data_IF_525514558884
#
_entry.id   IF_525514558884
#
_cell.length_a   1.000
_cell.length_b   1.000
_cell.length_c   1.000
_cell.angle_alpha   90.00
_cell.angle_beta   90.00
_cell.angle_gamma   90.00
#
_symmetry.space_group_name_H-M   'P 1'
#
loop_
_entity.id
_entity.type
_entity.pdbx_description
1 polymer ?
#
# COMPACT_ATOMS: atom_id res chain seq x y z
N UNK A 1 -17.26 -0.85 -0.94
CA UNK A 1 -17.81 -0.86 0.83
C UNK A 1 -18.72 -1.31 1.24
N UNK A 2 -19.61 -1.34 0.92
CA UNK A 2 -20.54 -3.05 1.03
C UNK A 2 -19.71 -4.08 1.20
N UNK A 3 -19.02 -4.39 -0.04
CA UNK A 3 -18.49 -5.75 0.02
C UNK A 3 -16.47 -6.01 0.77
N UNK A 4 -16.82 -4.53 1.56
CA UNK A 4 -15.73 -4.40 2.51
C UNK A 4 -16.35 -4.17 4.18
N UNK A 5 -17.39 -4.68 4.34
CA UNK A 5 -18.39 -4.76 5.70
C UNK A 5 -18.38 -3.85 6.16
N UNK A 6 -17.93 -2.27 5.69
CA UNK A 6 -17.66 -1.10 6.34
C UNK A 6 -19.06 -0.22 6.21
N UNK A 7 -19.70 0.09 7.20
CA UNK A 7 -21.01 -0.07 7.61
C UNK A 7 -21.39 1.48 7.69
N UNK A 8 -20.23 1.91 8.08
CA UNK A 8 -20.00 3.60 8.62
C UNK A 8 -19.31 4.13 7.79
N UNK A 9 -18.92 5.22 7.01
CA UNK A 9 -18.34 5.99 6.37
C UNK A 9 -18.41 7.34 6.55
N UNK A 10 -17.66 8.04 6.22
CA UNK A 10 -16.90 9.86 6.78
C UNK A 10 -16.51 10.08 5.56
N UNK A 11 -17.33 10.51 4.89
CA UNK A 11 -16.61 11.38 3.72
C UNK A 11 -16.47 13.52 3.93
N UNK A 12 -14.74 13.57 4.31
CA UNK A 12 -14.10 14.39 4.12
C UNK A 12 -13.84 15.44 2.77
N UNK A 13 -14.70 16.64 2.75
CA UNK A 13 -14.94 17.31 1.24
C UNK A 13 -14.42 19.05 1.52
N UNK A 14 -13.78 19.57 0.96
CA UNK A 14 -13.23 20.70 0.90
C UNK A 14 -14.53 21.98 0.23
N UNK A 15 -15.16 21.66 -0.37
CA UNK A 15 -16.20 22.21 -1.10
C UNK A 15 -17.82 22.29 -0.56
N UNK A 16 -17.34 23.55 0.59
CA UNK A 16 -18.59 23.54 1.43
C UNK A 16 -19.75 23.03 0.74
N UNK A 17 -20.31 24.04 -0.34
CA UNK A 17 -21.54 24.34 -0.69
C UNK A 17 -22.07 22.59 -1.15
N UNK A 18 -21.00 21.59 -1.58
CA UNK A 18 -21.04 20.37 -1.74
C UNK A 18 -21.48 19.48 -0.46
N UNK A 19 -21.41 19.95 0.86
CA UNK A 19 -21.32 19.59 2.31
C UNK A 19 -22.95 19.84 2.36
N UNK A 20 -23.40 21.44 1.89
CA UNK A 20 -24.82 21.96 2.20
C UNK A 20 -25.94 21.25 1.32
N UNK A 21 -25.73 20.78 -0.07
CA UNK A 21 -25.85 20.00 -0.96
C UNK A 21 -26.48 18.69 -0.25
N UNK A 22 -25.64 17.83 0.03
CA UNK A 22 -25.52 16.56 0.54
C UNK A 22 -26.20 16.28 1.47
N UNK A 23 -25.85 17.11 3.06
CA UNK A 23 -26.07 17.55 4.25
C UNK A 23 -27.76 18.21 4.45
N UNK A 24 -28.18 19.03 3.33
CA UNK A 24 -29.12 19.52 3.59
C UNK A 24 -29.83 19.87 2.08
N UNK A 25 -30.28 18.78 1.31
CA UNK A 25 -30.76 18.94 -0.01
C UNK A 25 -31.69 20.34 -0.93
N UNK A 26 -32.73 19.50 0.24
CA UNK A 26 -33.96 20.33 0.12
C UNK A 26 -33.56 22.40 0.14
N UNK A 27 -32.70 22.74 1.00
CA UNK A 27 -32.20 23.95 0.92
C UNK A 27 -31.37 24.49 0.27
N UNK A 28 -30.58 23.65 -0.72
CA UNK A 28 -30.24 24.51 -2.21
C UNK A 28 -31.07 23.37 -3.73
N UNK A 29 -32.15 23.91 -3.39
CA UNK A 29 -32.94 23.36 -4.83
C UNK A 29 -32.39 23.62 -6.58
N UNK A 30 -31.37 24.49 -6.73
CA UNK A 30 -30.73 24.43 -7.90
C UNK A 30 -29.82 23.54 -8.06
N UNK A 31 -29.13 22.51 -6.87
CA UNK A 31 -28.53 21.85 -7.59
C UNK A 31 -29.26 20.27 -6.87
N UNK A 32 -30.68 20.32 -7.13
CA UNK A 32 -31.71 19.47 -7.09
C UNK A 32 -31.33 17.92 -7.52
N UNK A 33 -30.92 17.90 -8.58
CA UNK A 33 -30.54 16.59 -9.80
C UNK A 33 -28.62 16.32 -9.21
N UNK A 34 -28.07 17.17 -8.99
CA UNK A 34 -26.75 16.63 -8.25
C UNK A 34 -27.26 15.74 -6.98
N UNK A 35 -27.43 16.46 -6.24
CA UNK A 35 -27.97 15.63 -5.06
C UNK A 35 -28.55 14.30 -5.26
N UNK A 36 -29.37 14.58 -6.20
CA UNK A 36 -30.22 12.89 -6.61
C UNK A 36 -29.22 12.11 -6.41
N UNK A 37 -28.47 12.38 -7.91
CA UNK A 37 -27.49 11.45 -8.35
C UNK A 37 -26.76 10.42 -7.39
N UNK A 38 -26.47 11.85 -6.60
CA UNK A 38 -24.66 11.43 -5.54
C UNK A 38 -25.58 10.71 -4.08
N UNK A 39 -27.08 10.87 -4.24
CA UNK A 39 -27.85 9.90 -3.31
C UNK A 39 -28.47 8.57 -3.23
N UNK A 40 -28.33 8.20 -4.62
CA UNK A 40 -28.64 7.43 -5.28
C UNK A 40 -27.46 6.33 -5.12
N UNK A 41 -26.39 6.86 -5.46
CA UNK A 41 -24.88 6.14 -5.25
C UNK A 41 -24.79 5.73 -4.03
N UNK A 42 -25.03 6.82 -3.05
CA UNK A 42 -24.96 6.45 -1.56
C UNK A 42 -25.86 5.66 -0.75
N UNK A 43 -26.88 5.01 -1.42
CA UNK A 43 -28.03 4.44 -1.07
C UNK A 43 -27.41 3.06 -0.48
N UNK A 44 -26.58 2.29 -0.94
CA UNK A 44 -25.57 1.11 -0.61
C UNK A 44 -25.10 1.51 0.86
N UNK A 45 -24.64 2.12 1.39
CA UNK A 45 -23.90 2.32 2.64
C UNK A 45 -25.21 2.86 3.92
N UNK A 46 -24.60 1.93 4.62
CA UNK A 46 -25.91 2.02 5.87
C UNK A 46 -25.72 3.32 6.55
N UNK A 47 -24.45 3.94 7.05
CA UNK A 47 -24.87 5.21 7.37
C UNK A 47 -23.59 5.94 6.96
N UNK A 48 -23.78 7.20 6.10
CA UNK A 48 -22.43 8.01 5.73
C UNK A 48 -23.32 9.33 6.52
N UNK A 49 -21.89 10.03 6.34
CA UNK A 49 -21.98 11.49 6.62
C UNK A 49 -20.99 12.19 5.96
N UNK A 50 -21.21 13.54 5.30
CA UNK A 50 -20.45 14.82 4.70
C UNK A 50 -19.84 15.19 5.51
N UNK A 51 -18.34 15.91 5.76
CA UNK A 51 -18.15 16.77 6.51
C UNK A 51 -17.25 17.69 5.51
N UNK A 52 -17.18 19.49 5.83
CA UNK A 52 -16.41 19.94 5.73
C UNK A 52 -15.16 19.27 6.33
N UNK A 53 -14.21 19.53 5.42
CA UNK A 53 -12.34 19.05 5.46
C UNK A 53 -11.65 20.08 5.08
N UNK A 54 -10.78 20.74 5.23
CA UNK A 54 -9.37 21.34 4.55
C UNK A 54 -8.94 20.51 4.22
N UNK A 55 -8.17 20.27 2.75
CA UNK A 55 -6.67 19.61 2.86
C UNK A 55 -5.48 19.06 3.55
N UNK A 56 -5.26 20.73 4.31
CA UNK A 56 -4.57 20.32 5.56
C UNK A 56 -4.79 19.59 6.63
N UNK A 57 -6.21 19.19 6.51
CA UNK A 57 -6.86 18.11 7.69
C UNK A 57 -6.32 16.51 7.43
N UNK A 58 -6.44 16.35 5.96
CA UNK A 58 -7.03 15.19 5.70
C UNK A 58 -5.76 15.20 4.16
N UNK A 59 -4.21 15.32 4.78
CA UNK A 59 -3.22 16.10 2.97
C UNK A 59 -3.08 14.33 2.98
N UNK A 60 -3.26 13.54 3.80
CA UNK A 60 -2.49 12.20 2.80
C UNK A 60 -3.54 11.43 2.10
N UNK A 61 -5.26 11.37 2.41
CA UNK A 61 -6.11 11.10 1.98
C UNK A 61 -6.46 11.72 0.32
N UNK A 62 -6.09 13.00 0.89
CA UNK A 62 -6.34 14.04 -0.43
C UNK A 62 -5.01 13.45 -1.59
N UNK A 63 -3.80 13.24 -1.08
CA UNK A 63 -2.59 13.01 -2.25
C UNK A 63 -2.83 11.47 -2.85
N UNK A 64 -3.15 10.49 -1.74
CA UNK A 64 -3.68 9.71 -2.43
C UNK A 64 -5.03 9.56 -3.28
N UNK A 65 -5.88 10.56 -2.99
CA UNK A 65 -7.39 10.66 -4.07
C UNK A 65 -6.54 11.43 -5.42
N UNK A 66 -5.63 12.37 -5.59
CA UNK A 66 -5.41 12.91 -6.74
C UNK A 66 -4.47 11.55 -7.32
N UNK A 67 -3.84 10.98 -6.39
CA UNK A 67 -2.91 10.12 -7.14
C UNK A 67 -3.54 9.26 -8.11
N UNK A 68 -4.75 8.54 -8.07
CA UNK A 68 -6.06 7.98 -8.72
C UNK A 68 -6.87 8.48 -9.75
N UNK A 69 -6.95 9.97 -8.99
CA UNK A 69 -7.93 10.78 -10.13
C UNK A 69 -7.17 11.24 -10.96
N UNK A 70 -6.02 12.01 -10.86
CA UNK A 70 -5.10 12.76 -11.86
C UNK A 70 -4.11 12.00 -12.24
N UNK A 71 -3.42 11.07 -11.67
CA UNK A 71 -2.44 10.06 -12.32
C UNK A 71 -2.71 8.82 -12.46
N UNK A 72 -4.14 8.60 -12.63
CA UNK A 72 -4.60 7.37 -13.12
C UNK A 72 -3.74 5.91 -12.45
N UNK A 73 -3.76 6.44 -11.09
CA UNK A 73 -2.72 4.57 -9.91
C UNK A 73 -3.77 4.08 -9.38
N UNK A 74 -4.85 3.37 -9.71
CA UNK A 74 -5.60 2.80 -9.62
C UNK A 74 -5.41 1.84 -9.07
N UNK A 75 -3.86 1.36 -9.03
CA UNK A 75 -3.45 -0.32 -8.72
C UNK A 75 -2.30 -0.76 -7.49
N UNK A 76 -2.65 0.57 -6.28
CA UNK A 76 -2.15 0.41 -4.74
C UNK A 76 -2.73 0.99 -3.61
N UNK A 77 -2.46 0.35 -2.61
CA UNK A 77 -3.49 1.03 -1.45
C UNK A 77 -2.79 0.91 -0.26
N UNK A 78 -2.11 1.96 0.22
CA UNK A 78 -1.62 1.32 1.74
C UNK A 78 -2.47 1.95 3.11
N UNK A 79 -2.99 1.11 4.09
CA UNK A 79 -3.19 1.23 5.34
C UNK A 79 -2.43 1.73 5.77
N UNK A 80 -2.57 3.10 6.50
CA UNK A 80 -1.42 4.02 7.97
C UNK A 80 -1.90 2.88 9.09
N UNK A 81 -0.93 2.55 10.04
CA UNK A 81 -1.30 2.10 11.21
C UNK A 81 -0.55 3.48 11.97
N UNK A 82 -1.34 4.13 12.16
CA UNK A 82 -1.43 5.55 13.30
C UNK A 82 -0.01 6.73 12.83
N UNK A 83 0.00 7.59 12.78
CA UNK A 83 0.73 8.82 13.19
C UNK A 83 1.00 9.96 12.08
N UNK A 84 1.16 11.21 11.95
CA UNK A 84 1.82 12.00 10.96
C UNK A 84 3.31 11.84 10.78
N UNK A 85 4.11 12.16 9.68
CA UNK A 85 5.30 11.78 9.34
C UNK A 85 5.47 13.57 8.31
N UNK A 86 5.90 14.75 8.91
CA UNK A 86 6.33 16.07 8.70
C UNK A 86 7.30 15.74 7.35
N UNK A 87 6.98 15.96 5.97
CA UNK A 87 8.27 16.04 5.27
C UNK A 87 8.02 17.24 4.18
N UNK A 88 9.37 18.14 4.27
CA UNK A 88 9.42 19.41 3.66
C UNK A 88 10.18 19.01 2.25
N UNK A 89 9.73 20.27 1.26
CA UNK A 89 10.16 20.23 0.22
C UNK A 89 11.30 19.97 -0.58
N UNK A 90 12.10 19.98 -1.64
CA UNK A 90 11.03 20.49 -3.00
C UNK A 90 11.82 19.60 -4.15
N UNK A 91 10.51 19.16 -5.02
CA UNK A 91 10.57 18.57 -6.67
C UNK A 91 11.65 19.38 -7.20
N UNK A 92 12.72 18.89 -7.36
CA UNK A 92 14.27 19.36 -9.02
C UNK A 92 12.95 18.99 -10.66
N UNK A 93 12.54 19.70 -11.35
CA UNK A 93 11.76 19.41 -12.60
C UNK A 93 12.95 18.68 -13.45
N UNK A 94 12.52 17.84 -14.02
CA UNK A 94 13.18 17.40 -15.75
C UNK A 94 12.03 16.76 -16.33
N UNK A 95 11.79 17.65 -17.23
CA UNK A 95 11.02 17.43 -18.63
C UNK A 95 11.63 16.97 -19.62
N UNK A 96 11.03 15.53 -20.61
CA UNK A 96 11.34 15.36 -22.12
C UNK A 96 9.91 14.38 -22.01
N UNK A 97 8.94 14.89 -23.11
CA UNK A 97 8.94 14.78 -24.44
C UNK A 97 8.30 13.24 -25.05
N UNK A 98 7.31 12.84 -24.97
CA UNK A 98 6.85 12.38 -25.98
C UNK A 98 7.28 12.04 -27.14
N UNK A 99 7.70 11.01 -27.30
CA UNK A 99 7.56 10.77 -29.26
C UNK A 99 7.88 8.90 -29.81
N UNK A 100 6.99 8.06 -29.77
CA UNK A 100 6.78 7.25 -31.30
C UNK A 100 7.98 5.95 -30.72
N UNK A 101 7.54 4.91 -30.32
CA UNK A 101 7.83 3.90 -30.62
C UNK A 101 7.31 2.90 -30.03
N UNK A 102 5.70 2.79 -31.10
CA UNK A 102 5.23 1.72 -31.00
C UNK A 102 5.40 1.16 -32.11
N UNK A 103 6.03 -0.16 -31.97
CA UNK A 103 6.57 -1.29 -32.95
C UNK A 103 7.73 -2.12 -32.50
N UNK A 104 8.67 -1.71 -31.36
CA UNK A 104 9.72 -2.95 -31.06
C UNK A 104 9.53 -3.18 -29.80
N UNK A 105 8.63 -3.10 -28.79
CA UNK A 105 7.94 -3.71 -27.57
C UNK A 105 7.91 -5.33 -27.46
N UNK A 106 7.74 -5.83 -28.60
CA UNK A 106 7.74 -7.58 -28.71
C UNK A 106 8.15 -8.09 -28.34
N UNK A 107 10.09 -7.80 -28.31
CA UNK A 107 10.87 -9.09 -28.45
C UNK A 107 11.82 -8.22 -27.26
N UNK A 108 11.09 -7.33 -25.83
CA UNK A 108 12.07 -7.68 -24.76
C UNK A 108 11.58 -7.62 -23.53
N UNK A 109 10.97 -8.93 -23.62
CA UNK A 109 10.57 -9.78 -22.60
C UNK A 109 12.05 -10.68 -21.79
N UNK A 110 12.82 -9.96 -21.63
CA UNK A 110 13.85 -10.50 -21.00
C UNK A 110 13.59 -10.59 -19.66
N UNK A 111 13.01 -11.56 -19.37
CA UNK A 111 12.92 -12.42 -18.11
C UNK A 111 12.85 -11.68 -16.65
N UNK A 112 11.82 -11.40 -16.53
CA UNK A 112 10.74 -10.89 -15.08
C UNK A 112 10.40 -12.64 -14.98
N UNK A 113 10.88 -13.63 -14.02
CA UNK A 113 9.94 -14.14 -13.65
C UNK A 113 8.72 -13.89 -12.97
N UNK A 114 7.60 -13.78 -13.70
CA UNK A 114 6.23 -13.71 -12.44
C UNK A 114 6.20 -14.15 -11.24
N UNK A 115 7.54 -14.12 -10.37
CA UNK A 115 7.28 -14.71 -9.37
C UNK A 115 5.43 -14.96 -8.78
N UNK A 116 5.26 -16.30 -8.38
CA UNK A 116 3.68 -16.47 -7.98
C UNK A 116 3.68 -15.85 -6.67
N UNK A 117 2.33 -15.60 -6.80
CA UNK A 117 1.65 -14.38 -5.64
C UNK A 117 1.76 -15.08 -4.20
N UNK A 118 2.90 -14.03 -3.55
CA UNK A 118 2.76 -14.43 -1.48
C UNK A 118 1.37 -14.54 -0.81
N UNK A 119 1.40 -15.58 -0.37
CA UNK A 119 0.30 -15.78 0.32
C UNK A 119 -0.40 -14.48 1.27
N UNK A 120 -1.51 -14.07 1.00
CA UNK A 120 -2.24 -12.77 2.03
C UNK A 120 -2.08 -13.52 3.21
N UNK A 121 -2.41 -12.74 4.32
CA UNK A 121 -2.29 -12.70 5.73
C UNK A 121 -3.94 -13.26 6.13
N UNK A 122 -4.07 -14.57 6.56
CA UNK A 122 -5.17 -15.58 7.05
C UNK A 122 -5.55 -14.22 7.99
N UNK A 123 -5.13 -13.48 9.05
CA UNK A 123 -5.70 -12.55 9.84
C UNK A 123 -4.88 -11.13 10.23
N UNK A 124 -5.64 -10.52 10.89
CA UNK A 124 -5.08 -9.03 10.85
C UNK A 124 -4.41 -8.84 12.39
N UNK A 125 -4.35 -9.47 12.97
CA UNK A 125 -4.33 -9.86 14.74
C UNK A 125 -3.10 -9.27 15.01
N UNK A 126 -2.40 -9.40 16.32
CA UNK A 126 -1.20 -9.50 16.75
C UNK A 126 -0.11 -10.81 16.67
N UNK A 127 -0.81 -11.49 15.74
CA UNK A 127 0.25 -12.91 15.04
C UNK A 127 1.02 -12.73 13.73
N UNK A 128 0.60 -11.18 13.36
CA UNK A 128 1.32 -10.88 12.03
C UNK A 128 2.89 -10.14 12.19
N UNK A 129 3.39 -10.69 11.34
CA UNK A 129 5.04 -10.76 11.16
C UNK A 129 5.67 -9.94 10.32
N UNK A 130 6.26 -9.25 10.05
CA UNK A 130 7.24 -8.61 8.90
C UNK A 130 8.49 -9.08 8.65
N UNK A 131 9.16 -9.85 7.30
CA UNK A 131 10.28 -10.39 6.95
C UNK A 131 11.41 -8.99 7.11
N UNK A 132 12.22 -9.03 8.23
CA UNK A 132 13.34 -8.21 8.22
C UNK A 132 14.08 -7.64 6.96
N UNK A 133 14.06 -8.83 5.98
CA UNK A 133 14.81 -8.59 4.95
C UNK A 133 13.65 -7.50 3.48
N UNK A 134 12.64 -8.49 3.68
CA UNK A 134 11.76 -8.30 2.15
C UNK A 134 10.60 -7.56 2.15
N UNK A 135 10.20 -7.20 3.71
CA UNK A 135 8.53 -7.15 4.38
C UNK A 135 7.81 -7.29 4.07
N UNK A 136 7.42 -8.61 3.80
CA UNK A 136 6.61 -9.11 2.94
C UNK A 136 5.90 -9.75 4.44
N UNK A 137 4.68 -9.65 5.13
CA UNK A 137 3.88 -9.30 5.73
C UNK A 137 3.05 -11.37 5.79
N UNK A 138 2.68 -11.71 6.95
CA UNK A 138 2.31 -12.92 7.04
C UNK A 138 2.25 -13.26 8.62
N UNK A 139 1.06 -14.31 8.99
CA UNK A 139 0.96 -14.89 10.08
C UNK A 139 2.44 -15.61 10.66
N UNK A 140 2.63 -15.41 11.74
CA UNK A 140 3.86 -16.35 12.10
C UNK A 140 3.61 -17.52 11.84
N UNK A 141 2.58 -18.36 11.40
CA UNK A 141 1.92 -19.80 11.66
C UNK A 141 2.17 -19.92 9.86
N UNK A 142 1.89 -18.73 9.05
CA UNK A 142 2.31 -18.98 7.63
C UNK A 142 3.86 -18.62 7.05
N UNK A 143 4.46 -18.43 8.04
CA UNK A 143 6.09 -18.49 8.03
C UNK A 143 6.41 -19.73 8.00
N UNK A 144 5.49 -20.17 9.17
CA UNK A 144 6.64 -21.71 9.51
C UNK A 144 6.15 -22.89 8.76
N UNK A 145 4.60 -22.30 8.07
CA UNK A 145 4.30 -23.50 6.94
C UNK A 145 4.74 -23.63 5.48
N UNK A 146 4.94 -22.19 5.00
CA UNK A 146 5.19 -22.15 4.00
C UNK A 146 6.36 -20.95 3.55
N UNK A 147 7.24 -20.47 4.65
CA UNK A 147 8.08 -19.77 4.40
C UNK A 147 8.10 -18.21 3.75
N UNK A 148 9.27 -17.78 3.19
CA UNK A 148 9.03 -16.33 3.24
C UNK A 148 9.04 -16.78 1.02
N UNK A 149 8.38 -16.27 0.51
CA UNK A 149 8.01 -16.39 -1.05
C UNK A 149 9.27 -15.26 -1.79
N UNK A 150 10.18 -14.36 -0.79
CA UNK A 150 11.22 -13.58 -1.59
C UNK A 150 12.56 -13.89 -0.71
N UNK A 151 12.39 -15.09 0.28
CA UNK A 151 13.10 -15.22 1.07
C UNK A 151 13.79 -16.66 1.01
N UNK A 152 13.70 -17.39 0.33
CA UNK A 152 13.62 -18.89 0.52
C UNK A 152 14.83 -19.50 1.32
N UNK A 153 15.79 -19.01 0.87
CA UNK A 153 17.12 -19.37 2.00
C UNK A 153 17.08 -18.96 3.57
N UNK A 154 16.11 -18.18 3.66
CA UNK A 154 16.10 -18.27 5.34
C UNK A 154 16.07 -19.92 5.80
N UNK A 155 14.95 -20.64 5.03
CA UNK A 155 14.51 -21.80 5.44
C UNK A 155 13.75 -22.26 6.38
N UNK A 156 12.69 -21.14 6.72
CA UNK A 156 11.75 -20.97 8.16
C UNK A 156 11.15 -22.36 8.07
N UNK A 157 10.82 -23.29 7.06
CA UNK A 157 10.38 -24.02 7.00
C UNK A 157 11.20 -25.54 7.85
N UNK A 158 12.21 -25.47 7.36
CA UNK A 158 13.18 -26.41 8.11
C UNK A 158 13.27 -25.85 9.81
N UNK A 159 13.60 -24.49 9.97
CA UNK A 159 14.19 -24.05 11.00
C UNK A 159 13.14 -23.13 11.48
N UNK A 160 12.22 -23.66 12.80
CA UNK A 160 11.71 -22.55 12.86
C UNK A 160 11.92 -21.51 13.97
N UNK A 161 12.93 -21.68 14.40
CA UNK A 161 13.37 -20.51 15.58
C UNK A 161 14.16 -19.24 14.64
N UNK A 162 14.52 -19.89 13.52
CA UNK A 162 15.03 -17.95 12.37
C UNK A 162 13.72 -18.00 11.91
N UNK A 163 12.38 -17.99 12.21
CA UNK A 163 11.47 -16.85 12.18
C UNK A 163 11.13 -15.81 13.04
N UNK A 164 11.41 -16.00 14.47
CA UNK A 164 11.66 -14.80 15.06
C UNK A 164 12.94 -13.97 14.99
N UNK A 165 14.00 -14.31 14.29
CA UNK A 165 15.30 -13.73 14.05
C UNK A 165 15.32 -13.34 13.16
N UNK A 166 14.94 -12.87 11.77
CA UNK A 166 14.31 -12.81 10.38
C UNK A 166 13.27 -12.37 10.16
N UNK A 167 11.99 -11.80 11.12
CA UNK A 167 10.91 -11.78 11.09
C UNK A 167 10.44 -10.49 12.21
N UNK A 168 9.66 -9.71 12.40
CA UNK A 168 9.58 -9.00 13.25
C UNK A 168 7.90 -8.10 13.43
N UNK A 169 7.09 -8.92 14.80
CA UNK A 169 6.18 -7.73 14.87
C UNK A 169 5.68 -6.57 15.22
N UNK A 170 6.89 -6.18 15.34
CA UNK A 170 7.45 -4.13 15.35
C UNK A 170 7.63 -3.54 13.96
N UNK A 171 6.19 -3.70 13.38
CA UNK A 171 6.58 -3.21 11.68
C UNK A 171 5.59 -1.86 11.62
N UNK A 172 5.50 -0.88 10.77
CA UNK A 172 4.19 0.38 10.79
C UNK A 172 3.69 0.12 9.13
N UNK A 173 2.38 -0.04 9.27
CA UNK A 173 1.63 0.32 8.29
C UNK A 173 1.79 -1.08 7.05
N UNK A 174 0.60 -1.32 6.15
CA UNK A 174 0.58 -2.84 5.40
C UNK A 174 0.55 -1.71 4.16
N UNK A 175 1.04 -2.36 3.02
CA UNK A 175 0.67 -2.21 1.42
C UNK A 175 0.31 -3.15 1.06
N UNK A 176 -0.64 -3.60 0.26
CA UNK A 176 -1.21 -4.91 -0.62
C UNK A 176 -0.68 -4.39 -2.23
N UNK A 177 0.14 -5.39 -2.83
CA UNK A 177 0.44 -5.12 -3.90
C UNK A 177 0.37 -6.10 -5.32
N UNK A 178 -0.51 -5.49 -6.01
CA UNK A 178 -0.75 -6.62 -6.95
C UNK A 178 -0.13 -6.69 -7.85
N UNK A 179 0.77 -5.74 -8.43
CA UNK A 179 1.36 -5.60 -9.76
C UNK A 179 3.23 -4.93 -9.30
N UNK A 180 4.23 -5.42 -8.80
CA UNK A 180 5.10 -4.75 -7.86
C UNK A 180 5.71 -3.71 -9.09
N UNK A 181 5.98 -4.76 -10.18
CA UNK A 181 7.00 -3.94 -11.13
C UNK A 181 6.45 -2.57 -11.94
N UNK A 182 5.20 -2.31 -11.94
CA UNK A 182 4.60 -1.15 -12.20
C UNK A 182 3.88 -0.19 -11.72
N UNK A 183 3.83 -0.85 -10.16
CA UNK A 183 3.70 0.11 -8.52
C UNK A 183 4.66 1.19 -8.57
N UNK A 184 4.25 2.59 -8.24
CA UNK A 184 5.64 3.32 -8.49
C UNK A 184 5.22 3.79 -6.61
N UNK A 185 4.76 2.65 -5.91
CA UNK A 185 4.59 2.73 -4.59
C UNK A 185 5.77 1.48 -3.81
N UNK A 186 5.50 0.68 -5.12
CA UNK A 186 6.56 -0.19 -4.51
C UNK A 186 7.74 -0.38 -5.51
N UNK A 187 8.15 0.38 -6.29
CA UNK A 187 9.38 1.01 -6.94
C UNK A 187 9.73 1.58 -5.02
N UNK A 188 9.26 2.48 -4.84
CA UNK A 188 9.39 3.54 -3.38
C UNK A 188 10.31 3.10 -2.95
N UNK A 189 9.47 2.01 -2.04
CA UNK A 189 9.36 0.98 -0.83
C UNK A 189 10.67 -0.10 -1.47
N UNK A 190 10.90 0.01 -2.86
CA UNK A 190 12.33 -1.09 -3.09
C UNK A 190 11.88 -2.59 -3.08
N UNK A 191 10.42 -2.68 -3.23
CA UNK A 191 9.92 -4.01 -3.22
C UNK A 191 9.57 -3.96 -5.01
N UNK A 192 9.74 -3.74 -5.62
CA UNK A 192 9.39 -4.01 -6.98
C UNK A 192 9.66 -4.77 -7.64
N UNK A 193 10.61 -5.94 -7.07
CA UNK A 193 11.27 -7.23 -7.78
C UNK A 193 10.33 -8.22 -7.10
N UNK A 194 9.65 -8.19 -6.00
CA UNK A 194 9.41 -8.85 -5.18
C UNK A 194 7.86 -9.36 -5.62
N UNK A 195 7.61 -10.47 -4.97
CA UNK A 195 6.17 -11.06 -5.57
C UNK A 195 4.69 -10.18 -5.33
N UNK A 196 3.64 -10.52 -5.82
CA UNK A 196 2.69 -9.79 -5.35
C UNK A 196 2.42 -10.16 -4.08
N UNK A 197 1.92 -9.11 -3.28
CA UNK A 197 1.78 -9.86 -2.19
C UNK A 197 0.76 -8.16 -1.02
N UNK A 198 1.22 -8.72 0.10
CA UNK A 198 1.30 -7.68 1.44
C UNK A 198 2.48 -7.50 1.98
N UNK A 199 2.99 -6.19 2.12
CA UNK A 199 3.92 -5.64 2.53
C UNK A 199 3.99 -4.80 3.85
N UNK A 200 5.02 -4.10 4.69
CA UNK A 200 4.94 -3.70 5.63
C UNK A 200 5.80 -2.39 4.71
N UNK A 201 5.11 -0.99 5.40
CA UNK A 201 6.06 0.16 5.06
C UNK A 201 6.99 0.37 5.24
N UNK A 202 7.60 -0.38 6.58
CA UNK A 202 8.57 -0.05 7.11
C UNK A 202 8.95 -1.13 8.45
N UNK A 203 9.83 -1.49 8.90
CA UNK A 203 10.57 -2.26 10.03
C UNK A 203 11.64 -0.84 11.05
N UNK A 204 11.85 -1.54 12.36
CA UNK A 204 12.66 -0.51 12.86
C UNK A 204 13.51 -1.30 13.21
N UNK A 205 13.41 -2.70 12.94
CA UNK A 205 15.12 -3.26 13.73
C UNK A 205 15.38 -3.77 12.59
N UNK A 206 16.91 -3.92 12.71
CA UNK A 206 17.66 -4.38 11.50
C UNK A 206 17.76 -5.87 11.66
N UNK A 207 18.02 -6.41 10.47
CA UNK A 207 18.48 -8.40 10.32
C UNK A 207 19.33 -8.00 11.18
N UNK A 208 19.65 -9.37 11.91
CA UNK A 208 20.98 -9.42 13.01
C UNK A 208 22.13 -9.57 11.65
N UNK A 209 23.45 -9.51 12.27
CA UNK A 209 24.83 -9.28 11.45
C UNK A 209 24.87 -10.71 10.51
N UNK A 210 24.70 -11.55 11.14
CA UNK A 210 24.85 -13.06 10.83
C UNK A 210 23.86 -13.64 9.62
N UNK A 211 22.43 -13.09 9.69
CA UNK A 211 21.75 -13.37 9.05
C UNK A 211 21.86 -12.07 7.31
N UNK A 212 22.31 -11.24 7.69
CA UNK A 212 22.90 -10.24 6.86
C UNK A 212 24.35 -10.87 5.77
N UNK A 213 25.17 -11.41 6.17
CA UNK A 213 26.23 -12.41 5.99
C UNK A 213 25.38 -13.81 5.00
N UNK A 214 24.44 -14.17 5.60
CA UNK A 214 23.77 -15.34 4.58
C UNK A 214 22.61 -14.35 3.27
N UNK A 215 22.77 -12.92 3.58
CA UNK A 215 21.86 -12.77 2.29
C UNK A 215 23.54 -12.41 1.58
N UNK A 216 24.36 -11.89 2.09
CA UNK A 216 26.04 -11.75 1.30
C UNK A 216 26.13 -12.58 0.26
N UNK A 217 26.29 -14.23 1.32
CA UNK A 217 26.59 -15.40 0.44
C UNK A 217 25.29 -15.42 -0.71
N UNK A 218 24.24 -15.47 -0.71
CA UNK A 218 23.48 -15.89 -1.28
C UNK A 218 23.05 -14.68 -2.59
N UNK A 219 23.57 -13.64 -2.81
CA UNK A 219 23.91 -12.23 -3.77
C UNK A 219 22.77 -11.57 -3.63
N UNK A 220 22.44 -11.52 -3.03
CA UNK A 220 21.00 -10.48 -2.52
C UNK A 220 21.37 -9.07 -1.56
N UNK A 221 20.82 -8.34 -2.66
CA UNK A 221 20.85 -6.98 -1.97
C UNK A 221 20.11 -6.47 -0.63
N UNK A 222 20.79 -6.39 0.95
CA UNK A 222 20.03 -6.37 2.21
C UNK A 222 20.38 -4.60 2.23
N UNK A 223 19.37 -4.04 2.62
CA UNK A 223 19.37 -2.83 2.42
C UNK A 223 18.85 -2.27 4.27
N UNK A 224 19.42 -1.77 5.12
CA UNK A 224 19.10 -1.51 6.49
C UNK A 224 18.31 -0.47 6.74
N UNK A 225 17.38 -0.92 7.09
CA UNK A 225 16.03 0.06 7.85
C UNK A 225 16.53 1.40 8.24
N UNK A 226 16.28 2.42 7.66
CA UNK A 226 16.17 3.91 8.03
C UNK A 226 15.67 4.03 9.58
N UNK A 227 16.19 4.36 10.34
CA UNK A 227 15.75 5.03 11.65
C UNK A 227 14.34 5.86 11.25
N UNK A 228 13.28 5.41 12.20
CA UNK A 228 12.09 6.05 12.16
C UNK A 228 11.83 7.21 13.35
#
# INVERSE_FOLDING_TARGET
MVSHHVNRVVFGVEAAVLVGVLNRPQAWPSFRFQSSEILLALNGIAVWKVVLESVSSNRGANLIAQSVTKECRLQSYVAPKYGPIKEKTPLGRRTKKETGILEEVVERKQTIMGSAPAQIPTSFGHELRACLRCRLVKTYDQFRDAGCENCPFFKMEEDHERIVEVTTPNFNGIISVMDPSRSWAARWLRIGKFAPGCYTLAVSEPLPEEMQHLCQEERVQYVLPKRM
#
